data_IF_559437220606
#
_entry.id   IF_559437220606
#
_cell.length_a   1.000
_cell.length_b   1.000
_cell.length_c   1.000
_cell.angle_alpha   90.00
_cell.angle_beta   90.00
_cell.angle_gamma   90.00
#
_symmetry.space_group_name_H-M   'P 1'
#
loop_
_entity.id
_entity.type
_entity.pdbx_description
1 polymer ?
#
# COMPACT_ATOMS: atom_id res chain seq x y z
N UNK A 1 -17.02 2.01 -5.13
CA UNK A 1 -15.77 2.75 -4.91
C UNK A 1 -15.02 1.79 -6.05
N UNK A 2 -14.16 2.90 -6.18
CA UNK A 2 -12.52 2.16 -6.71
C UNK A 2 -11.56 2.26 -6.23
N UNK A 3 -10.76 1.21 -6.35
CA UNK A 3 -9.26 0.92 -5.23
C UNK A 3 -8.23 0.50 -6.65
N UNK A 4 -6.95 1.26 -6.56
CA UNK A 4 -6.23 0.95 -7.31
C UNK A 4 -5.18 0.37 -6.58
N UNK A 5 -4.69 -0.85 -7.13
CA UNK A 5 -3.59 -1.41 -6.40
C UNK A 5 -2.19 -0.89 -7.31
N UNK A 6 -1.19 -0.37 -6.59
CA UNK A 6 0.05 -0.36 -7.62
C UNK A 6 1.31 -1.16 -6.66
N UNK A 7 2.01 -1.95 -7.46
CA UNK A 7 3.04 -2.07 -7.13
C UNK A 7 4.30 -1.22 -7.96
N UNK A 8 5.51 -1.24 -7.14
CA UNK A 8 6.41 -0.19 -8.51
C UNK A 8 7.64 -0.78 -7.86
N UNK A 9 8.36 -1.05 -9.38
CA UNK A 9 9.91 -1.30 -9.10
C UNK A 9 10.21 -2.82 -7.87
N UNK A 10 9.28 -3.63 -7.79
CA UNK A 10 9.67 -4.93 -6.74
C UNK A 10 10.21 -4.24 -5.63
N UNK A 11 9.85 -2.97 -5.31
CA UNK A 11 10.64 -1.89 -3.65
C UNK A 11 9.18 -2.14 -3.22
N UNK A 12 8.25 -1.31 -3.20
CA UNK A 12 6.81 -1.15 -2.59
C UNK A 12 5.98 -0.86 -3.43
N UNK A 13 4.35 -0.76 -2.84
CA UNK A 13 2.93 -0.73 -3.28
C UNK A 13 2.58 0.64 -2.34
N UNK A 14 1.73 1.09 -3.60
CA UNK A 14 1.00 2.21 -3.02
C UNK A 14 -0.73 1.58 -2.96
N UNK A 15 -1.44 2.25 -2.09
CA UNK A 15 -2.62 1.90 -2.58
C UNK A 15 -3.80 3.37 -2.68
N UNK A 16 -4.39 3.45 -3.94
CA UNK A 16 -5.09 4.66 -3.66
C UNK A 16 -7.30 4.11 -3.56
N UNK A 17 -7.53 4.53 -3.24
CA UNK A 17 -9.04 3.94 -3.07
C UNK A 17 -10.18 5.09 -2.74
N UNK A 18 -11.41 5.44 -3.72
CA UNK A 18 -12.31 5.99 -4.05
C UNK A 18 -13.57 6.18 -3.88
N UNK A 19 -14.45 6.16 -2.31
CA UNK A 19 -15.69 5.88 -1.98
C UNK A 19 -16.16 6.92 -1.86
N UNK A 20 -17.50 7.68 -3.16
CA UNK A 20 -18.12 8.97 -2.94
C UNK A 20 -16.68 10.18 -3.41
N UNK A 21 -16.94 11.24 -2.68
CA UNK A 21 -16.32 12.13 -2.41
C UNK A 21 -15.14 12.44 -1.71
N UNK A 22 -14.77 10.88 -1.00
CA UNK A 22 -13.24 10.74 -0.25
C UNK A 22 -12.58 9.93 -1.28
N UNK A 23 -11.15 10.39 -1.17
CA UNK A 23 -10.06 9.26 -1.71
C UNK A 23 -8.64 9.26 -0.25
N UNK A 24 -8.56 8.23 -0.64
CA UNK A 24 -7.72 7.72 0.77
C UNK A 24 -6.71 7.48 -0.04
N UNK A 25 -5.04 7.27 0.14
CA UNK A 25 -4.12 6.93 0.03
C UNK A 25 -3.27 6.16 0.98
N UNK A 26 -2.66 5.05 0.57
CA UNK A 26 -1.38 4.95 1.35
C UNK A 26 -0.34 4.30 0.39
N UNK A 27 0.78 4.10 1.37
CA UNK A 27 1.85 4.14 1.20
C UNK A 27 2.61 2.78 1.51
N UNK A 28 3.39 1.95 1.50
CA UNK A 28 3.65 0.83 2.35
C UNK A 28 4.73 0.82 2.78
N UNK A 29 5.88 1.73 2.38
CA UNK A 29 7.25 2.23 2.62
C UNK A 29 7.65 3.50 2.67
N UNK A 30 7.51 4.32 3.67
CA UNK A 30 7.79 5.71 3.43
C UNK A 30 9.25 6.06 2.64
N UNK A 31 10.17 5.34 2.93
CA UNK A 31 11.86 5.16 2.99
C UNK A 31 11.95 5.59 1.89
N UNK A 32 11.07 5.07 0.63
CA UNK A 32 11.32 4.72 -0.41
C UNK A 32 11.24 6.09 -1.35
N UNK A 33 10.38 7.45 -0.59
CA UNK A 33 10.29 8.72 -0.98
C UNK A 33 11.93 9.08 -1.49
N UNK A 34 12.77 8.54 -0.30
CA UNK A 34 14.12 9.08 -0.76
C UNK A 34 15.20 8.58 -2.03
N UNK A 35 14.58 7.77 -2.97
CA UNK A 35 14.67 7.34 -4.09
C UNK A 35 13.79 7.34 -5.15
N UNK A 36 12.50 7.70 -5.04
CA UNK A 36 11.45 7.86 -5.97
C UNK A 36 10.64 8.78 -5.70
N UNK A 37 10.66 9.80 -6.85
CA UNK A 37 9.66 10.90 -6.65
C UNK A 37 8.05 10.57 -6.63
N UNK A 38 7.77 9.29 -7.12
CA UNK A 38 6.35 9.63 -6.42
C UNK A 38 6.52 9.00 -5.24
N UNK A 39 7.05 8.48 -4.68
CA UNK A 39 6.89 8.59 -3.24
C UNK A 39 7.03 9.74 -2.67
N UNK A 40 7.80 10.65 -2.87
CA UNK A 40 7.98 12.08 -2.19
C UNK A 40 6.72 12.45 -2.53
N UNK A 41 6.67 13.03 -3.95
CA UNK A 41 4.81 13.34 -3.97
C UNK A 41 3.82 12.91 -3.17
N UNK A 42 4.07 11.81 -2.83
CA UNK A 42 2.83 11.36 -2.20
C UNK A 42 2.90 11.63 -0.49
N UNK A 43 4.64 11.61 -0.12
CA UNK A 43 4.68 12.42 1.26
C UNK A 43 4.11 14.05 1.73
N UNK A 44 4.44 14.75 0.33
CA UNK A 44 3.92 15.99 0.15
C UNK A 44 2.38 16.41 0.15
N UNK A 45 2.06 15.40 -0.74
CA UNK A 45 0.58 15.11 -0.88
C UNK A 45 -0.28 15.05 0.54
N UNK A 46 0.40 13.75 1.41
CA UNK A 46 0.05 13.79 2.60
C UNK A 46 0.22 14.45 3.38
N UNK A 47 1.14 15.49 3.47
CA UNK A 47 1.40 16.66 4.85
C UNK A 47 2.18 15.72 5.61
N UNK A 48 3.16 14.61 4.95
CA UNK A 48 3.62 13.67 6.24
C UNK A 48 5.43 14.20 5.75
N UNK A 49 6.23 14.06 6.70
CA UNK A 49 7.69 14.30 6.84
C UNK A 49 8.68 13.13 6.19
N UNK A 50 9.45 13.97 5.41
CA UNK A 50 10.46 12.77 4.62
C UNK A 50 10.75 12.35 5.88
N UNK A 51 11.50 10.89 5.69
CA UNK A 51 12.27 9.90 6.26
C UNK A 51 13.92 10.61 6.75
N UNK A 52 14.39 10.01 6.70
CA UNK A 52 15.97 10.04 7.14
C UNK A 52 16.58 8.73 6.78
N UNK A 53 18.07 9.23 6.77
CA UNK A 53 18.48 7.60 5.45
C UNK A 53 18.90 6.48 6.40
N UNK A 54 18.51 6.77 7.89
CA UNK A 54 18.47 5.45 9.10
C UNK A 54 17.48 4.95 9.50
N UNK A 55 16.29 5.87 8.58
CA UNK A 55 14.95 5.15 9.15
C UNK A 55 14.42 4.17 8.65
N UNK A 56 13.83 2.71 9.51
CA UNK A 56 13.31 1.51 8.92
C UNK A 56 12.21 1.88 8.13
N UNK A 57 12.02 0.87 7.68
CA UNK A 57 10.87 0.64 6.65
C UNK A 57 9.02 0.88 7.30
N UNK A 58 8.42 1.53 6.83
CA UNK A 58 6.84 1.95 7.36
C UNK A 58 6.04 2.06 6.86
N UNK A 59 4.71 1.92 6.58
CA UNK A 59 3.90 2.12 6.04
C UNK A 59 3.04 3.38 6.36
N UNK A 60 2.93 4.23 5.77
CA UNK A 60 2.32 5.76 5.90
C UNK A 60 1.14 6.16 4.87
N UNK A 61 0.18 7.34 5.56
CA UNK A 61 -1.12 7.47 4.92
C UNK A 61 -2.49 6.94 5.64
N UNK A 62 -3.08 6.70 4.98
CA UNK A 62 -4.45 5.82 5.49
C UNK A 62 -4.14 4.44 5.94
N UNK A 63 -3.62 4.14 7.40
CA UNK A 63 -3.56 2.68 7.17
C UNK A 63 -5.05 1.83 7.80
N UNK A 64 -6.17 2.31 7.95
CA UNK A 64 -7.56 2.60 7.97
C UNK A 64 -8.09 2.30 6.64
N UNK A 65 -7.82 1.89 5.67
CA UNK A 65 -8.11 2.22 3.89
C UNK A 65 -8.87 1.34 4.17
N UNK A 66 -9.00 -0.16 4.55
CA UNK A 66 -9.79 -0.94 4.10
C UNK A 66 -10.63 -1.61 5.56
N UNK A 67 -10.76 -0.90 6.59
CA UNK A 67 -11.47 -0.78 7.80
C UNK A 67 -13.19 -1.56 7.64
N UNK A 68 -13.60 -0.67 6.69
CA UNK A 68 -15.14 -0.95 6.82
C UNK A 68 -14.90 -1.89 5.92
N UNK A 69 -14.51 -2.39 5.32
CA UNK A 69 -13.98 -4.18 4.60
C UNK A 69 -13.53 -5.56 5.48
N UNK A 70 -13.63 -4.60 6.43
CA UNK A 70 -13.20 -5.81 7.54
C UNK A 70 -11.59 -6.08 7.93
N UNK A 71 -10.63 -5.33 7.25
CA UNK A 71 -9.28 -5.72 7.17
C UNK A 71 -8.58 -4.30 8.16
N UNK A 72 -8.19 -4.80 9.32
CA UNK A 72 -7.79 -3.76 9.84
C UNK A 72 -6.54 -3.21 10.04
N UNK A 73 -6.04 -2.06 10.53
CA UNK A 73 -4.50 -1.55 10.41
C UNK A 73 -3.69 -2.29 10.78
N UNK A 74 -3.78 -3.43 11.84
CA UNK A 74 -2.35 -4.54 12.47
C UNK A 74 -2.81 -5.22 11.03
N UNK A 75 -3.84 -5.52 10.46
CA UNK A 75 -3.33 -6.66 9.41
C UNK A 75 -2.49 -6.43 8.36
N UNK A 76 -2.73 -4.69 7.88
CA UNK A 76 -2.19 -4.63 6.72
C UNK A 76 -0.86 -3.90 6.91
N UNK A 77 -0.77 -3.85 8.46
CA UNK A 77 0.59 -3.51 8.66
C UNK A 77 1.45 -4.90 8.67
N UNK A 78 0.97 -6.20 9.45
CA UNK A 78 1.73 -6.86 9.46
C UNK A 78 2.23 -7.48 7.60
N UNK A 79 1.17 -7.41 6.82
CA UNK A 79 1.52 -7.62 5.28
C UNK A 79 2.80 -6.78 5.19
N UNK A 80 2.79 -5.72 5.76
CA UNK A 80 4.16 -4.70 5.07
C UNK A 80 5.29 -4.85 5.83
N UNK A 81 5.00 -5.47 6.53
CA UNK A 81 6.21 -5.78 7.69
C UNK A 81 6.59 -7.28 7.10
N UNK A 82 6.35 -8.17 6.58
CA UNK A 82 6.51 -9.43 6.34
C UNK A 82 7.77 -9.29 4.68
N UNK A 83 8.86 -9.56 5.54
CA UNK A 83 10.13 -9.68 4.58
C UNK A 83 9.91 -11.08 3.42
N UNK A 84 9.32 -11.81 3.49
CA UNK A 84 9.28 -12.78 2.48
C UNK A 84 8.49 -12.28 1.64
N UNK A 85 7.28 -11.23 1.73
CA UNK A 85 6.75 -11.30 0.75
C UNK A 85 7.40 -9.97 -0.62
N UNK A 86 7.46 -10.17 -1.43
CA UNK A 86 7.80 -9.14 -3.01
C UNK A 86 6.02 -7.69 -2.59
N UNK A 87 6.72 -6.92 -3.25
CA UNK A 87 4.94 -5.78 -2.80
C UNK A 87 3.71 -6.27 -3.70
N UNK A 88 4.12 -7.40 -4.96
CA UNK A 88 2.71 -7.88 -5.60
C UNK A 88 2.26 -9.00 -4.94
N UNK A 89 3.36 -9.66 -4.09
CA UNK A 89 2.59 -10.77 -3.68
C UNK A 89 2.00 -10.20 -2.11
N UNK A 90 2.49 -9.13 -1.89
CA UNK A 90 1.83 -8.19 -0.45
C UNK A 90 0.43 -7.81 -1.15
N UNK A 91 0.16 -7.36 -2.09
CA UNK A 91 -0.96 -6.80 -2.86
C UNK A 91 -2.05 -8.25 -3.17
N UNK A 92 -1.74 -8.83 -3.53
CA UNK A 92 -2.26 -10.58 -3.25
C UNK A 92 -2.78 -11.04 -2.36
N UNK A 93 -1.87 -10.69 -0.83
CA UNK A 93 -2.59 -10.87 0.22
C UNK A 93 -3.57 -10.18 0.36
N UNK A 94 -3.45 -8.72 -0.04
CA UNK A 94 -4.71 -8.02 0.17
C UNK A 94 -5.86 -8.51 -0.12
N UNK A 95 -5.21 -8.35 -1.88
CA UNK A 95 -6.50 -8.80 -2.79
C UNK A 95 -7.48 -10.40 -2.06
N UNK A 96 -6.83 -11.31 -1.59
CA UNK A 96 -7.05 -12.39 -0.84
C UNK A 96 -7.82 -11.92 0.57
N UNK A 97 -7.56 -11.18 1.36
CA UNK A 97 -8.39 -10.90 2.32
C UNK A 97 -9.13 -10.16 2.46
N UNK A 98 -9.53 -9.38 1.04
CA UNK A 98 -10.52 -8.33 0.58
C UNK A 98 -11.31 -9.19 -0.27
N UNK A 99 -10.97 -10.87 -0.55
CA UNK A 99 -12.10 -11.44 -1.21
C UNK A 99 -12.30 -11.57 -2.31
N UNK A 100 -11.35 -11.33 -3.09
CA UNK A 100 -10.81 -11.01 -4.84
C UNK A 100 -9.55 -11.22 -5.07
N UNK A 101 -9.35 -12.40 -3.88
CA UNK A 101 -7.82 -13.09 -4.57
C UNK A 101 -8.06 -13.67 -5.97
N UNK A 102 -8.72 -14.36 -6.34
CA UNK A 102 -8.89 -15.41 -7.67
C UNK A 102 -8.48 -14.28 -8.56
N UNK A 103 -9.75 -13.30 -8.75
CA UNK A 103 -9.93 -12.39 -9.69
C UNK A 103 -8.64 -11.33 -10.11
N UNK A 104 -8.05 -11.61 -8.95
CA UNK A 104 -6.84 -10.51 -8.70
C UNK A 104 -5.67 -11.21 -9.56
N UNK A 105 -5.26 -12.71 -9.43
CA UNK A 105 -4.40 -13.78 -9.49
C UNK A 105 -4.52 -14.01 -11.32
N UNK A 106 -6.13 -14.29 -11.25
CA UNK A 106 -6.33 -14.12 -12.90
C UNK A 106 -5.65 -13.10 -13.68
N UNK A 107 -5.95 -11.67 -14.04
CA UNK A 107 -5.21 -10.47 -14.21
C UNK A 107 -3.71 -10.68 -14.35
N UNK A 108 -3.32 -11.23 -13.66
CA UNK A 108 -1.47 -10.99 -13.34
C UNK A 108 -1.15 -12.50 -14.35
N UNK A 109 -2.05 -13.35 -14.22
CA UNK A 109 -1.46 -14.69 -15.36
C UNK A 109 -1.36 -15.70 -14.23
N UNK A 110 -1.24 -15.81 -12.76
CA UNK A 110 -0.57 -16.43 -11.87
C UNK A 110 -1.34 -17.68 -11.94
#
# INVERSE_FOLDING_TARGET
GALALIAIDEEFFMLMRVVGTQISLFLSDATCALDYEVAEEFLEIADLSMPEDDDESFPVGNLDIFSDLGMNQMEIEAICADEELFPDEQLEAIASRLGFGDQFAELLGL
#
